data_IF_118915544843
#
_entry.id   IF_118915544843
#
_cell.length_a   1.000
_cell.length_b   1.000
_cell.length_c   1.000
_cell.angle_alpha   90.00
_cell.angle_beta   90.00
_cell.angle_gamma   90.00
#
_symmetry.space_group_name_H-M   'P 1'
#
loop_
_entity.id
_entity.type
_entity.pdbx_description
1 polymer ?
#
# COMPACT_ATOMS: atom_id res chain seq x y z
N UNK A 1 -23.12 11.13 20.61
CA UNK A 1 -24.17 11.99 19.64
C UNK A 1 -24.61 10.78 18.74
N UNK A 2 -24.07 10.86 17.44
CA UNK A 2 -24.66 9.93 16.38
C UNK A 2 -25.42 8.80 16.91
N UNK A 3 -24.91 8.01 17.68
CA UNK A 3 -24.89 6.46 18.20
C UNK A 3 -26.60 6.20 19.63
N UNK A 4 -25.96 7.90 20.16
CA UNK A 4 -27.65 8.03 20.98
C UNK A 4 -28.89 8.48 20.07
N UNK A 5 -28.80 9.35 19.24
CA UNK A 5 -29.16 10.04 18.38
C UNK A 5 -30.51 8.57 17.56
N UNK A 6 -29.46 7.74 17.55
CA UNK A 6 -30.40 6.06 16.33
C UNK A 6 -30.57 5.39 17.51
N UNK A 7 -30.03 5.16 18.84
CA UNK A 7 -31.34 4.67 19.92
C UNK A 7 -32.66 5.42 20.34
N UNK A 8 -32.33 6.74 19.99
CA UNK A 8 -33.74 7.71 20.48
C UNK A 8 -34.76 7.19 19.29
N UNK A 9 -34.04 7.22 18.37
CA UNK A 9 -35.18 7.20 17.15
C UNK A 9 -35.33 6.01 16.69
N UNK A 10 -34.83 4.43 17.46
CA UNK A 10 -35.07 3.41 17.50
C UNK A 10 -36.32 2.82 18.79
N UNK A 11 -36.18 4.05 19.23
CA UNK A 11 -37.43 3.87 20.23
C UNK A 11 -36.65 2.77 21.68
N UNK A 12 -35.10 3.20 21.63
CA UNK A 12 -34.57 2.95 22.77
C UNK A 12 -33.67 3.68 23.71
N UNK A 13 -34.34 4.97 23.57
CA UNK A 13 -33.23 6.12 24.00
C UNK A 13 -33.17 5.95 25.80
N UNK A 14 -33.83 4.85 26.01
CA UNK A 14 -33.80 4.41 27.77
C UNK A 14 -32.84 3.18 28.05
N UNK A 15 -33.05 2.38 27.01
CA UNK A 15 -32.05 1.22 27.64
C UNK A 15 -30.85 1.28 27.92
N UNK A 16 -30.59 -0.06 28.56
CA UNK A 16 -28.94 -0.02 28.89
C UNK A 16 -27.66 0.45 28.11
N UNK A 17 -28.40 0.03 26.57
CA UNK A 17 -27.51 0.70 25.41
C UNK A 17 -27.39 2.39 25.58
N UNK A 18 -28.40 2.74 25.68
CA UNK A 18 -28.45 4.66 26.09
C UNK A 18 -27.58 4.71 26.90
N UNK A 19 -27.63 3.59 28.25
CA UNK A 19 -27.01 4.31 29.12
C UNK A 19 -25.32 4.49 29.21
N UNK A 20 -24.91 3.22 28.73
CA UNK A 20 -23.81 3.20 28.40
C UNK A 20 -23.16 3.93 27.31
N UNK A 21 -24.06 4.10 25.60
CA UNK A 21 -23.10 4.92 25.22
C UNK A 21 -23.28 6.64 25.79
N UNK A 22 -24.25 7.08 26.40
CA UNK A 22 -24.41 8.29 27.15
C UNK A 22 -23.20 8.36 28.39
N UNK A 23 -23.01 7.87 29.30
CA UNK A 23 -22.56 8.06 30.56
C UNK A 23 -20.81 7.12 30.80
N UNK A 24 -20.66 6.27 29.61
CA UNK A 24 -19.88 5.02 30.21
C UNK A 24 -19.47 4.32 28.98
N UNK A 25 -19.54 5.74 28.03
CA UNK A 25 -18.59 5.52 26.52
C UNK A 25 -17.10 4.97 26.26
N UNK A 26 -16.69 5.97 27.45
CA UNK A 26 -15.11 5.47 27.59
C UNK A 26 -14.49 4.20 28.10
N UNK A 27 -15.90 3.28 28.98
CA UNK A 27 -15.83 2.15 29.43
C UNK A 27 -16.22 1.16 28.45
N UNK A 28 -17.07 1.51 27.71
CA UNK A 28 -17.75 0.74 26.66
C UNK A 28 -16.07 0.13 25.75
N UNK A 29 -15.87 1.53 25.13
CA UNK A 29 -14.38 1.35 24.39
C UNK A 29 -13.05 0.60 24.82
N UNK A 30 -13.21 0.48 26.05
CA UNK A 30 -11.95 0.42 26.40
C UNK A 30 -12.86 -1.93 27.22
N UNK A 31 -13.58 -1.75 26.50
CA UNK A 31 -14.29 -3.09 26.58
C UNK A 31 -14.28 -3.52 28.14
N UNK A 32 -14.61 -2.37 29.34
CA UNK A 32 -14.24 -3.20 30.70
C UNK A 32 -16.02 -3.47 31.32
N UNK A 33 -16.55 -4.87 30.78
CA UNK A 33 -17.51 -5.35 31.25
C UNK A 33 -17.70 -5.23 32.64
N UNK A 34 -17.40 -5.73 33.38
CA UNK A 34 -17.14 -5.43 34.90
C UNK A 34 -17.25 -4.32 35.89
N UNK A 35 -17.04 -3.50 35.00
CA UNK A 35 -16.35 -2.20 35.27
C UNK A 35 -18.17 -2.05 35.11
N UNK A 36 -18.84 -2.16 33.97
CA UNK A 36 -19.85 -1.65 33.19
C UNK A 36 -20.84 -2.47 34.26
N UNK A 37 -20.50 -3.33 34.97
CA UNK A 37 -21.93 -4.20 35.18
C UNK A 37 -22.17 -3.63 36.87
N UNK A 38 -21.13 -3.12 37.56
CA UNK A 38 -20.91 -2.21 39.12
C UNK A 38 -21.79 -0.84 38.51
N UNK A 39 -21.44 -0.21 37.32
CA UNK A 39 -21.95 1.18 37.37
C UNK A 39 -23.14 1.15 36.90
N UNK A 40 -23.72 0.43 36.39
CA UNK A 40 -25.07 0.08 35.41
C UNK A 40 -26.01 -0.40 36.36
N UNK A 41 -25.45 -1.13 37.40
CA UNK A 41 -26.37 -2.14 38.15
C UNK A 41 -27.11 -3.05 37.30
N UNK A 42 -26.46 -3.52 36.24
CA UNK A 42 -27.22 -4.50 35.53
C UNK A 42 -25.99 -5.95 35.09
N UNK A 43 -26.75 -7.23 34.79
CA UNK A 43 -25.84 -8.33 34.91
C UNK A 43 -25.00 -8.28 33.15
N UNK A 44 -23.59 -8.85 33.88
CA UNK A 44 -22.89 -9.01 32.38
C UNK A 44 -23.37 -9.31 31.24
N UNK A 45 -24.47 -10.23 31.43
CA UNK A 45 -25.13 -10.75 30.34
C UNK A 45 -25.92 -10.02 29.97
N UNK A 46 -26.71 -8.83 30.62
CA UNK A 46 -27.58 -7.86 29.94
C UNK A 46 -26.46 -6.72 29.29
N UNK A 47 -25.44 -6.45 29.55
CA UNK A 47 -23.97 -5.56 29.42
C UNK A 47 -24.11 -6.50 27.77
N UNK A 48 -23.77 -6.92 27.62
CA UNK A 48 -23.17 -7.93 26.53
C UNK A 48 -24.13 -7.76 25.16
N UNK A 49 -25.44 -8.26 25.62
CA UNK A 49 -26.63 -7.75 25.22
C UNK A 49 -26.76 -6.68 24.61
N UNK A 50 -26.51 -5.29 25.15
CA UNK A 50 -26.37 -3.94 25.04
C UNK A 50 -24.83 -3.72 24.36
N UNK A 51 -24.61 -4.61 23.91
CA UNK A 51 -22.93 -4.33 23.66
C UNK A 51 -23.62 -4.52 22.26
N UNK A 52 -23.81 -5.96 21.85
CA UNK A 52 -23.93 -6.40 20.67
C UNK A 52 -25.29 -5.08 19.92
N UNK A 53 -26.25 -4.92 20.67
CA UNK A 53 -27.15 -3.79 20.46
C UNK A 53 -26.48 -2.58 19.60
N UNK A 54 -25.43 -1.87 20.26
CA UNK A 54 -24.29 -1.17 19.97
C UNK A 54 -23.60 -1.18 18.59
N UNK A 55 -22.98 -2.45 18.45
CA UNK A 55 -22.53 -2.83 17.56
C UNK A 55 -22.95 -2.86 15.84
N UNK A 56 -24.82 -3.18 16.01
CA UNK A 56 -25.27 -2.90 15.07
C UNK A 56 -25.97 -1.61 14.47
N UNK A 57 -25.59 -0.33 15.45
CA UNK A 57 -25.33 1.27 14.89
C UNK A 57 -24.44 1.56 14.02
N UNK A 58 -24.54 2.35 13.22
CA UNK A 58 -23.13 2.95 12.32
C UNK A 58 -22.70 3.83 13.51
N UNK A 59 -21.69 4.17 13.23
CA UNK A 59 -20.83 5.46 13.51
C UNK A 59 -20.81 6.28 12.97
N UNK A 60 -21.10 6.36 11.28
CA UNK A 60 -20.43 7.18 10.24
C UNK A 60 -21.65 6.86 9.60
N UNK A 61 -22.84 7.33 9.39
CA UNK A 61 -23.95 7.16 8.86
C UNK A 61 -23.93 8.26 7.44
N UNK A 62 -23.22 9.13 7.59
CA UNK A 62 -23.28 10.67 6.52
C UNK A 62 -22.07 9.84 5.60
N UNK A 63 -21.07 8.75 5.77
CA UNK A 63 -20.40 8.38 5.37
C UNK A 63 -20.75 7.66 4.20
N UNK A 64 -22.19 7.46 3.75
CA UNK A 64 -22.77 6.79 2.47
C UNK A 64 -23.05 7.34 1.56
N UNK A 65 -22.93 9.18 1.90
CA UNK A 65 -23.17 10.27 1.34
C UNK A 65 -22.00 11.15 0.79
N UNK A 66 -20.92 10.62 1.36
CA UNK A 66 -19.59 10.97 0.50
C UNK A 66 -19.63 10.55 -0.68
N UNK A 67 -18.71 11.43 -0.99
CA UNK A 67 -18.41 11.50 -3.18
C UNK A 67 -17.96 10.05 -2.78
N UNK A 68 -18.01 9.01 -3.86
CA UNK A 68 -17.09 7.88 -4.14
C UNK A 68 -15.43 8.27 -4.66
N UNK A 69 -14.28 8.23 -3.25
CA UNK A 69 -12.81 8.39 -3.99
C UNK A 69 -12.25 7.57 -4.22
N UNK A 70 -13.17 6.77 -5.29
CA UNK A 70 -12.45 5.34 -5.98
C UNK A 70 -11.73 5.87 -7.01
N UNK A 71 -10.16 6.49 -6.88
CA UNK A 71 -9.71 6.69 -8.30
C UNK A 71 -8.98 5.89 -8.85
N UNK A 72 -9.26 5.52 -9.86
CA UNK A 72 -8.78 4.48 -11.18
C UNK A 72 -7.55 4.75 -11.00
N UNK A 73 -6.42 4.02 -10.51
CA UNK A 73 -5.34 4.35 -10.84
C UNK A 73 -4.94 3.33 -12.52
N UNK A 74 -4.27 4.58 -13.66
CA UNK A 74 -4.08 3.76 -14.80
C UNK A 74 -2.33 3.04 -14.05
N UNK A 75 -2.23 2.38 -14.31
CA UNK A 75 -0.86 1.79 -14.25
C UNK A 75 0.35 1.84 -15.41
N UNK A 76 1.16 2.64 -15.21
CA UNK A 76 2.30 2.98 -16.74
C UNK A 76 3.18 1.49 -17.10
N UNK A 77 3.06 0.36 -16.47
CA UNK A 77 4.02 -0.84 -16.62
C UNK A 77 2.86 -1.83 -16.32
N UNK A 78 2.94 -2.68 -17.18
CA UNK A 78 2.32 -3.72 -17.29
C UNK A 78 3.05 -5.04 -16.96
N UNK A 79 3.03 -6.15 -16.08
CA UNK A 79 4.43 -7.16 -15.77
C UNK A 79 3.18 -8.29 -15.65
N UNK A 80 3.60 -9.33 -17.26
CA UNK A 80 2.54 -10.25 -17.28
C UNK A 80 3.51 -11.58 -17.84
N UNK A 81 3.41 -13.04 -17.30
CA UNK A 81 3.64 -14.13 -18.33
C UNK A 81 3.34 -14.44 -19.79
N UNK A 82 4.07 -14.25 -20.58
CA UNK A 82 3.37 -14.73 -21.74
C UNK A 82 2.90 -16.62 -21.50
N UNK A 83 2.40 -17.03 -22.96
CA UNK A 83 1.90 -18.10 -23.16
C UNK A 83 2.88 -19.50 -23.23
N UNK A 84 4.57 -19.10 -22.93
CA UNK A 84 5.52 -20.00 -22.73
C UNK A 84 6.12 -19.17 -21.47
N UNK A 85 5.62 -19.41 -20.53
CA UNK A 85 5.68 -18.65 -18.88
C UNK A 85 6.67 -17.27 -19.04
N UNK A 86 6.98 -16.90 -19.96
CA UNK A 86 8.30 -15.74 -19.91
C UNK A 86 7.87 -14.86 -19.53
N UNK A 87 8.34 -13.96 -18.51
CA UNK A 87 8.35 -12.86 -18.31
C UNK A 87 8.19 -11.74 -19.04
N UNK A 88 7.57 -10.67 -19.24
CA UNK A 88 7.24 -10.06 -20.16
C UNK A 88 6.75 -8.49 -19.08
N UNK A 89 7.54 -7.40 -19.74
CA UNK A 89 7.50 -5.58 -19.38
C UNK A 89 6.49 -5.59 -20.49
N UNK A 90 5.56 -5.05 -20.45
CA UNK A 90 4.73 -3.65 -21.68
C UNK A 90 4.91 -2.47 -21.14
N UNK A 91 5.37 -1.40 -21.63
CA UNK A 91 4.95 0.02 -21.11
C UNK A 91 3.65 0.52 -21.61
N UNK A 92 2.94 1.29 -20.90
CA UNK A 92 2.03 1.87 -20.59
C UNK A 92 1.85 3.66 -21.50
N UNK A 93 1.77 3.62 -23.08
CA UNK A 93 2.29 4.97 -23.74
C UNK A 93 1.21 5.57 -24.38
N UNK A 94 0.18 5.39 -24.02
CA UNK A 94 -1.07 6.13 -24.78
C UNK A 94 -1.15 7.19 -24.47
N UNK A 95 -0.47 7.58 -23.05
CA UNK A 95 -0.33 9.40 -22.95
C UNK A 95 0.52 10.04 -23.62
N UNK A 96 1.68 9.55 -24.62
CA UNK A 96 2.65 9.91 -25.08
C UNK A 96 2.56 10.11 -26.43
N UNK A 97 2.46 11.14 -27.35
CA UNK A 97 1.82 11.28 -28.90
C UNK A 97 3.26 10.42 -29.68
N UNK A 98 3.57 10.22 -30.66
CA UNK A 98 4.18 9.75 -31.49
C UNK A 98 5.05 10.84 -32.29
N UNK A 99 6.09 11.57 -31.33
CA UNK A 99 6.91 12.78 -31.58
C UNK A 99 7.59 12.78 -32.84
N UNK A 100 7.80 13.80 -33.97
CA UNK A 100 8.58 13.72 -35.55
C UNK A 100 8.67 14.78 -35.33
N UNK A 101 10.39 15.33 -35.57
CA UNK A 101 10.77 16.67 -36.69
C UNK A 101 9.89 16.34 -37.89
N UNK A 102 9.10 17.89 -38.13
CA UNK A 102 8.80 17.79 -39.34
C UNK A 102 9.52 17.67 -40.76
N UNK A 103 9.27 17.48 -41.66
CA UNK A 103 9.91 16.97 -42.93
C UNK A 103 10.06 18.12 -43.98
N UNK A 104 9.03 19.25 -43.52
CA UNK A 104 9.19 20.34 -44.44
C UNK A 104 10.67 20.87 -44.04
N UNK A 105 10.84 21.10 -42.55
CA UNK A 105 11.63 21.89 -41.91
C UNK A 105 13.08 21.48 -42.43
N UNK A 106 13.70 20.06 -42.63
CA UNK A 106 14.56 19.79 -43.54
C UNK A 106 14.94 19.90 -44.76
N UNK A 107 13.47 20.24 -45.74
CA UNK A 107 13.12 20.18 -47.20
C UNK A 107 13.65 21.88 -47.44
N UNK A 108 13.44 22.89 -46.20
CA UNK A 108 13.68 24.14 -46.57
C UNK A 108 14.80 24.14 -46.05
N UNK A 109 15.71 23.34 -45.48
CA UNK A 109 17.40 23.50 -45.21
C UNK A 109 17.99 23.05 -46.55
N UNK A 110 17.42 22.02 -47.02
CA UNK A 110 18.17 21.40 -48.12
C UNK A 110 17.97 22.24 -49.57
N UNK A 111 16.66 23.37 -49.63
CA UNK A 111 16.39 24.09 -51.02
C UNK A 111 17.76 25.21 -50.72
N UNK A 112 18.31 25.97 -49.82
CA UNK A 112 19.26 26.57 -49.12
C UNK A 112 18.51 28.25 -49.61
N UNK A 113 17.56 28.22 -49.89
CA UNK A 113 17.06 29.72 -49.91
C UNK A 113 17.22 30.56 -48.41
N UNK A 114 17.87 30.29 -47.37
CA UNK A 114 17.70 30.55 -46.38
C UNK A 114 19.19 31.40 -46.10
N UNK A 115 18.50 32.69 -45.62
CA UNK A 115 19.96 33.16 -44.78
C UNK A 115 20.84 33.07 -44.04
N UNK A 116 21.82 33.04 -43.46
CA UNK A 116 22.84 32.05 -43.15
C UNK A 116 22.24 32.37 -41.72
N UNK A 117 21.63 33.60 -40.75
CA UNK A 117 21.05 33.74 -39.28
C UNK A 117 19.57 32.90 -39.67
N UNK A 118 18.68 32.82 -40.62
CA UNK A 118 17.61 31.73 -40.59
C UNK A 118 17.75 29.98 -40.48
N UNK A 119 19.16 29.98 -40.80
CA UNK A 119 19.64 28.27 -41.17
C UNK A 119 19.69 27.82 -39.50
N UNK A 120 20.78 29.08 -39.28
CA UNK A 120 21.65 28.84 -37.60
C UNK A 120 20.63 28.52 -36.88
N UNK A 121 18.93 29.32 -36.89
CA UNK A 121 17.78 29.36 -35.83
C UNK A 121 17.08 28.48 -36.49
N UNK A 122 17.29 27.73 -37.49
CA UNK A 122 16.11 26.74 -37.48
C UNK A 122 16.97 25.36 -37.45
N UNK A 123 18.20 24.89 -37.63
CA UNK A 123 18.90 23.96 -36.63
C UNK A 123 18.84 23.93 -35.37
N UNK A 124 19.35 24.99 -34.71
CA UNK A 124 19.21 24.97 -33.45
C UNK A 124 17.70 24.68 -32.69
N UNK A 125 16.76 24.94 -33.15
CA UNK A 125 14.95 24.73 -33.06
C UNK A 125 15.11 22.86 -33.13
N UNK A 126 15.66 22.46 -34.40
CA UNK A 126 15.49 21.34 -34.66
C UNK A 126 16.26 20.47 -33.54
N UNK A 127 17.63 20.88 -32.85
CA UNK A 127 18.41 20.39 -32.13
C UNK A 127 17.50 19.90 -31.04
N UNK A 128 16.89 21.67 -30.29
CA UNK A 128 16.22 21.19 -29.24
C UNK A 128 15.01 20.29 -29.75
N UNK A 129 14.42 20.15 -30.56
CA UNK A 129 13.34 19.33 -30.41
C UNK A 129 14.01 17.76 -31.10
N UNK A 130 14.78 17.43 -31.50
CA UNK A 130 15.27 16.77 -31.16
C UNK A 130 15.84 15.85 -30.00
N UNK A 131 16.39 16.68 -29.00
CA UNK A 131 17.21 17.15 -27.55
C UNK A 131 15.78 16.26 -26.39
N UNK A 132 14.63 16.69 -27.03
CA UNK A 132 13.46 16.54 -26.03
C UNK A 132 12.88 15.38 -26.74
N UNK A 133 12.23 14.71 -27.78
CA UNK A 133 12.13 13.62 -28.00
C UNK A 133 13.33 12.23 -27.28
N UNK A 134 14.15 12.74 -27.76
CA UNK A 134 15.68 11.35 -27.02
C UNK A 134 15.68 11.88 -25.50
N UNK A 135 14.80 12.47 -24.63
CA UNK A 135 14.92 12.61 -23.74
C UNK A 135 13.45 12.21 -23.35
N UNK A 136 12.73 11.81 -23.72
CA UNK A 136 11.24 11.49 -23.40
C UNK A 136 11.14 9.96 -23.43
N UNK A 137 12.20 9.65 -24.53
CA UNK A 137 12.43 8.11 -25.24
C UNK A 137 13.60 7.34 -23.45
N UNK A 138 14.34 8.09 -23.89
CA UNK A 138 15.18 7.84 -22.29
C UNK A 138 14.64 7.67 -20.96
N UNK A 139 13.57 8.24 -21.04
CA UNK A 139 12.49 8.46 -19.69
C UNK A 139 11.64 7.03 -19.39
N UNK A 140 11.51 6.48 -20.71
CA UNK A 140 10.86 5.59 -20.93
C UNK A 140 12.25 4.17 -21.32
N UNK A 141 12.91 4.30 -21.43
CA UNK A 141 14.32 3.28 -21.05
C UNK A 141 14.41 2.97 -19.73
N UNK A 142 14.46 4.09 -19.44
CA UNK A 142 14.99 3.77 -17.87
C UNK A 142 14.03 3.39 -16.92
N UNK A 143 12.52 3.49 -16.94
CA UNK A 143 11.55 3.13 -16.49
C UNK A 143 11.40 1.70 -16.62
N UNK A 144 11.76 1.23 -18.15
CA UNK A 144 11.82 -0.16 -18.40
C UNK A 144 12.76 -1.03 -17.83
N UNK A 145 13.87 -0.14 -18.00
CA UNK A 145 15.58 -1.26 -17.14
C UNK A 145 14.79 -1.25 -16.17
N UNK A 146 14.68 -0.37 -15.02
CA UNK A 146 14.13 -0.43 -13.44
C UNK A 146 13.60 -1.72 -13.65
N UNK A 147 12.34 -1.34 -14.63
CA UNK A 147 10.76 -2.49 -14.28
C UNK A 147 11.64 -4.18 -14.36
N UNK A 148 12.90 -4.15 -15.48
CA UNK A 148 13.54 -5.26 -15.66
C UNK A 148 14.25 -5.55 -14.34
N UNK A 149 14.86 -5.22 -13.95
CA UNK A 149 15.70 -5.22 -12.51
C UNK A 149 14.54 -5.60 -11.90
N UNK A 150 13.89 -5.08 -11.02
CA UNK A 150 12.92 -5.24 -9.79
C UNK A 150 12.08 -6.07 -10.19
N UNK A 151 11.44 -6.90 -11.54
CA UNK A 151 10.80 -8.23 -11.92
C UNK A 151 12.36 -9.96 -11.53
N UNK A 152 13.80 -9.14 -12.38
CA UNK A 152 14.53 -10.19 -11.93
C UNK A 152 15.06 -10.20 -10.19
N UNK A 153 14.85 -9.26 -9.55
CA UNK A 153 15.20 -9.35 -7.92
C UNK A 153 13.87 -9.48 -7.22
N UNK A 154 12.85 -9.63 -7.08
CA UNK A 154 11.48 -9.66 -7.27
C UNK A 154 10.61 -11.18 -7.52
N UNK A 155 11.44 -11.92 -8.51
CA UNK A 155 10.72 -13.22 -9.04
C UNK A 155 10.02 -13.86 -8.15
N UNK A 156 10.45 -14.12 -6.88
CA UNK A 156 9.37 -14.99 -5.87
C UNK A 156 7.98 -14.28 -5.55
N UNK A 157 8.23 -12.76 -5.68
CA UNK A 157 6.91 -12.05 -5.16
C UNK A 157 6.13 -12.01 -6.41
N UNK A 158 6.61 -12.17 -7.65
CA UNK A 158 5.49 -12.07 -9.11
C UNK A 158 5.25 -13.24 -9.25
N UNK A 159 6.21 -14.57 -8.68
CA UNK A 159 5.51 -15.82 -8.80
C UNK A 159 4.07 -16.27 -7.68
N UNK A 160 4.47 -16.13 -6.45
CA UNK A 160 3.95 -16.46 -5.36
C UNK A 160 3.31 -15.45 -4.28
N UNK A 161 3.40 -13.98 -4.76
CA UNK A 161 2.28 -12.93 -4.17
C UNK A 161 3.18 -12.21 -3.40
N UNK A 162 2.48 -11.21 -2.41
CA UNK A 162 3.37 -10.51 -1.52
C UNK A 162 3.83 -11.27 -0.10
N UNK A 163 3.96 -12.26 -0.14
CA UNK A 163 4.43 -12.68 1.32
C UNK A 163 5.51 -13.40 1.05
N UNK A 164 6.15 -13.27 -0.63
CA UNK A 164 7.66 -13.92 -0.66
C UNK A 164 8.24 -12.03 -1.45
N UNK A 165 7.49 -11.30 -0.90
CA UNK A 165 8.31 -9.81 -1.23
C UNK A 165 9.94 -10.07 -0.45
N UNK A 166 11.11 -9.73 -1.43
CA UNK A 166 12.42 -9.44 -0.59
C UNK A 166 12.76 -8.17 -0.29
N UNK A 167 13.61 -7.89 0.85
CA UNK A 167 14.35 -6.84 0.98
C UNK A 167 14.99 -5.99 -0.68
N UNK A 168 14.82 -4.71 -0.78
CA UNK A 168 15.67 -4.00 -2.29
C UNK A 168 15.67 -3.11 -1.61
N UNK A 169 16.90 -2.02 -2.10
CA UNK A 169 16.83 -0.68 -1.88
C UNK A 169 17.21 -0.50 -3.12
N UNK A 170 17.29 1.08 -3.31
CA UNK A 170 17.15 1.96 -4.56
C UNK A 170 18.56 2.40 -4.96
N UNK A 171 19.67 2.08 -3.88
CA UNK A 171 20.70 2.02 -4.38
C UNK A 171 21.14 0.55 -5.57
N UNK A 172 20.36 -0.26 -5.08
CA UNK A 172 20.56 -1.85 -5.29
C UNK A 172 20.56 -1.86 -7.02
N UNK A 173 19.44 -0.74 -7.17
CA UNK A 173 18.89 -0.82 -8.47
C UNK A 173 20.12 0.05 -9.57
N UNK A 174 19.99 1.73 -8.78
CA UNK A 174 20.73 2.59 -9.32
C UNK A 174 22.11 1.77 -9.88
N UNK A 175 22.76 0.95 -8.62
CA UNK A 175 23.94 0.40 -9.12
C UNK A 175 23.67 -0.58 -10.34
N UNK A 176 22.88 -1.33 -10.77
CA UNK A 176 22.50 -2.39 -11.79
C UNK A 176 22.14 -1.65 -13.06
N UNK A 177 21.45 -0.29 -13.02
CA UNK A 177 20.92 0.24 -14.11
C UNK A 177 21.73 1.54 -14.37
N UNK A 178 23.11 1.86 -13.96
CA UNK A 178 24.41 2.73 -13.99
C UNK A 178 23.48 4.26 -13.76
N UNK A 179 22.98 4.53 -12.88
CA UNK A 179 21.99 5.75 -12.85
C UNK A 179 22.31 6.19 -10.97
N UNK A 180 22.38 7.64 -10.70
CA UNK A 180 22.39 7.69 -9.00
C UNK A 180 20.87 7.46 -8.84
N UNK A 181 20.80 7.39 -7.35
CA UNK A 181 19.75 6.84 -6.95
C UNK A 181 18.26 7.74 -6.95
N UNK A 182 18.81 8.98 -6.89
CA UNK A 182 18.17 10.13 -6.88
C UNK A 182 17.41 10.17 -8.61
N UNK A 183 17.98 9.79 -9.29
CA UNK A 183 17.35 9.24 -10.64
C UNK A 183 16.20 7.94 -10.37
N UNK A 184 16.83 7.18 -10.01
CA UNK A 184 16.06 6.22 -9.70
C UNK A 184 14.40 6.38 -8.90
N UNK A 185 14.65 7.25 -7.67
CA UNK A 185 13.54 7.86 -7.18
C UNK A 185 13.00 8.90 -7.73
N UNK A 186 13.30 9.79 -8.68
CA UNK A 186 12.28 10.31 -9.30
C UNK A 186 11.60 9.89 -10.90
N UNK A 187 12.35 8.89 -11.48
CA UNK A 187 11.89 8.25 -12.55
C UNK A 187 10.56 7.09 -12.02
N UNK A 188 11.19 6.69 -10.80
CA UNK A 188 9.76 5.93 -10.36
C UNK A 188 8.49 6.66 -9.44
N UNK A 189 8.79 8.17 -9.61
CA UNK A 189 7.83 9.48 -8.62
C UNK A 189 6.35 9.10 -8.96
N UNK A 190 5.27 8.60 -8.35
CA UNK A 190 3.56 8.28 -8.74
C UNK A 190 3.80 7.53 -9.99
N UNK A 191 4.27 6.34 -9.97
CA UNK A 191 4.37 5.34 -11.46
C UNK A 191 3.78 4.25 -10.41
N UNK A 192 3.11 3.72 -11.11
CA UNK A 192 2.48 1.87 -10.93
C UNK A 192 2.75 1.04 -11.64
N UNK A 193 2.85 -0.08 -11.28
CA UNK A 193 2.85 -1.20 -12.11
C UNK A 193 1.49 -2.14 -12.05
N UNK A 194 1.44 -2.39 -12.84
CA UNK A 194 0.12 -3.58 -12.91
C UNK A 194 1.34 -5.28 -12.90
N UNK A 195 0.85 -6.05 -11.81
CA UNK A 195 1.49 -7.34 -11.72
C UNK A 195 -0.14 -8.38 -11.78
N UNK A 196 0.59 -9.59 -11.93
CA UNK A 196 0.08 -10.86 -11.23
C UNK A 196 -1.20 -10.44 -10.43
N UNK A 197 -0.16 -10.11 -9.35
CA UNK A 197 -1.06 -9.88 -8.34
C UNK A 197 -1.62 -8.47 -7.52
N UNK A 198 -1.74 -7.59 -8.34
CA UNK A 198 -2.87 -6.23 -8.69
C UNK A 198 -1.95 -4.77 -8.84
N UNK A 199 -2.47 -3.93 -8.67
CA UNK A 199 -1.75 -2.60 -9.21
C UNK A 199 -0.89 -1.78 -7.44
N UNK A 200 0.35 -1.93 -8.00
CA UNK A 200 1.37 -1.13 -6.93
C UNK A 200 2.14 -0.20 -7.00
N UNK A 201 2.08 0.76 -6.52
CA UNK A 201 3.25 2.08 -6.76
C UNK A 201 4.68 1.26 -7.16
N UNK A 202 5.06 2.08 -7.80
CA UNK A 202 6.60 1.57 -7.62
C UNK A 202 7.61 1.20 -6.42
N UNK A 203 7.19 2.48 -5.37
CA UNK A 203 7.91 2.66 -4.45
C UNK A 203 7.39 1.38 -3.29
N UNK A 204 6.38 0.92 -3.78
CA UNK A 204 6.30 -0.65 -3.00
C UNK A 204 7.34 -1.85 -2.87
N UNK A 205 8.00 -1.71 -3.96
CA UNK A 205 9.08 -2.95 -3.72
C UNK A 205 10.27 -2.54 -3.50
N UNK A 206 10.25 -0.96 -2.92
CA UNK A 206 11.60 -0.87 -2.56
C UNK A 206 11.43 -0.58 -0.79
N UNK A 207 11.55 -1.72 -0.19
CA UNK A 207 11.36 -2.14 1.67
C UNK A 207 12.61 -2.01 1.97
N UNK A 208 12.98 -1.61 3.01
CA UNK A 208 13.99 -2.14 4.02
C UNK A 208 13.79 -3.28 4.46
N UNK A 209 14.88 -4.09 4.67
CA UNK A 209 14.97 -5.83 5.25
C UNK A 209 15.56 -5.88 6.51
N UNK A 210 15.05 -6.85 7.10
CA UNK A 210 15.25 -7.93 8.33
C UNK A 210 16.21 -9.29 7.33
N UNK A 211 17.60 -8.78 8.07
CA UNK A 211 18.06 -10.63 7.88
C UNK A 211 18.31 -11.65 8.71
N UNK A 212 17.26 -12.46 8.46
CA UNK A 212 16.67 -13.58 9.50
C UNK A 212 18.48 -14.67 9.34
N UNK A 213 18.29 -14.87 10.98
CA UNK A 213 19.62 -15.73 11.03
C UNK A 213 19.96 -16.98 9.79
N UNK A 214 19.04 -17.39 9.26
CA UNK A 214 19.30 -18.43 8.29
C UNK A 214 19.75 -17.64 7.13
N UNK A 215 20.05 -16.29 6.99
CA UNK A 215 20.53 -15.57 5.54
C UNK A 215 19.43 -15.24 4.75
N UNK A 216 17.75 -15.70 5.26
CA UNK A 216 16.77 -15.14 3.85
C UNK A 216 16.75 -13.53 4.52
N UNK A 217 16.80 -12.61 3.97
CA UNK A 217 16.12 -11.22 4.11
C UNK A 217 14.67 -11.37 3.86
N UNK A 218 13.90 -10.79 4.80
CA UNK A 218 12.09 -10.64 5.27
C UNK A 218 11.91 -9.06 4.75
N UNK A 219 11.21 -8.80 4.25
CA UNK A 219 10.77 -7.43 4.25
C UNK A 219 9.98 -6.95 5.15
N UNK A 220 9.53 -5.67 5.98
CA UNK A 220 8.66 -5.17 6.83
C UNK A 220 7.28 -5.61 6.24
N UNK A 221 7.04 -5.62 5.38
CA UNK A 221 5.30 -5.87 4.76
C UNK A 221 5.45 -7.42 5.20
N UNK A 222 6.25 -8.07 4.52
CA UNK A 222 6.12 -9.53 4.89
C UNK A 222 5.65 -10.35 6.31
N UNK A 223 6.51 -9.23 7.28
CA UNK A 223 6.29 -9.50 8.94
C UNK A 223 5.01 -9.10 9.05
N UNK A 224 4.45 -7.74 8.57
CA UNK A 224 3.06 -7.40 8.75
C UNK A 224 2.04 -8.64 8.05
N UNK A 225 1.80 -9.12 7.35
CA UNK A 225 1.28 -9.73 6.74
C UNK A 225 1.32 -11.37 7.39
N UNK A 226 2.03 -11.95 7.99
CA UNK A 226 2.74 -12.80 9.05
C UNK A 226 1.91 -12.57 9.99
N UNK A 227 1.62 -11.32 10.67
CA UNK A 227 1.37 -10.81 12.42
C UNK A 227 -0.32 -10.84 11.86
N UNK A 228 -0.82 -10.52 10.66
CA UNK A 228 -2.18 -10.56 10.80
C UNK A 228 -2.58 -11.89 10.43
N UNK A 229 -2.14 -12.55 9.69
CA UNK A 229 -2.52 -14.23 9.61
C UNK A 229 -2.40 -14.90 10.67
N UNK A 230 -1.40 -14.72 12.00
CA UNK A 230 -1.26 -15.45 12.87
C UNK A 230 -2.47 -14.79 13.78
N UNK A 231 -2.71 -13.79 13.81
CA UNK A 231 -4.09 -13.31 14.65
C UNK A 231 -4.97 -13.51 14.16
N UNK A 232 -5.25 -13.84 12.51
CA UNK A 232 -6.53 -14.43 12.07
C UNK A 232 -6.32 -15.80 12.62
N UNK A 233 -5.79 -16.72 12.50
CA UNK A 233 -5.88 -17.40 13.44
C UNK A 233 -5.81 -18.42 14.99
N UNK A 234 -5.86 -17.21 15.35
CA UNK A 234 -6.05 -16.95 17.06
C UNK A 234 -7.39 -17.78 17.60
N UNK A 235 -7.20 -18.18 19.24
CA UNK A 235 -7.99 -18.28 19.36
C UNK A 235 -8.68 -17.00 20.13
N UNK A 236 -9.87 -16.62 19.88
CA UNK A 236 -10.57 -15.50 20.15
C UNK A 236 -11.20 -15.37 21.70
N UNK A 237 -10.87 -16.80 22.71
CA UNK A 237 -11.03 -16.61 23.97
C UNK A 237 -9.39 -16.45 24.64
N UNK A 238 -8.81 -16.33 24.01
CA UNK A 238 -6.90 -16.77 24.83
C UNK A 238 -6.47 -15.90 23.37
N UNK A 239 -6.71 -14.17 22.95
CA UNK A 239 -5.95 -13.98 22.34
C UNK A 239 -4.24 -13.87 22.56
N UNK A 240 -3.39 -13.93 21.41
CA UNK A 240 -2.18 -14.40 21.60
C UNK A 240 -1.23 -12.32 22.16
N UNK A 241 -0.69 -12.58 22.96
CA UNK A 241 0.30 -11.53 23.51
C UNK A 241 1.19 -10.80 22.34
N UNK A 242 1.36 -10.06 22.48
CA UNK A 242 2.46 -9.70 21.54
C UNK A 242 3.94 -9.95 21.97
N UNK A 243 4.16 -10.26 23.11
CA UNK A 243 5.10 -11.59 23.26
C UNK A 243 4.90 -13.16 22.71
N UNK A 244 3.84 -13.23 22.83
CA UNK A 244 3.59 -14.95 22.26
C UNK A 244 3.67 -14.53 20.32
N UNK A 245 3.51 -13.76 20.16
CA UNK A 245 3.67 -13.36 18.86
C UNK A 245 5.16 -13.60 18.03
N UNK A 246 5.72 -12.60 19.05
CA UNK A 246 7.52 -13.22 18.89
C UNK A 246 8.02 -14.26 19.09
N UNK A 247 7.59 -15.00 19.83
CA UNK A 247 7.95 -16.23 19.94
C UNK A 247 7.60 -17.21 18.81
N UNK A 248 6.38 -17.06 18.04
CA UNK A 248 5.97 -17.44 16.74
C UNK A 248 6.71 -17.39 15.90
N UNK A 249 7.12 -15.90 15.81
CA UNK A 249 8.12 -15.92 14.88
C UNK A 249 9.50 -16.26 14.79
N UNK A 250 9.64 -15.95 16.36
CA UNK A 250 11.17 -16.64 16.16
C UNK A 250 11.11 -18.30 15.99
N UNK A 251 10.15 -19.10 16.09
CA UNK A 251 9.85 -20.61 15.82
C UNK A 251 10.02 -20.28 13.60
N UNK A 252 9.88 -19.40 12.88
CA UNK A 252 10.16 -18.96 11.59
C UNK A 252 11.27 -18.61 11.43
N UNK A 253 12.52 -18.69 12.47
CA UNK A 253 13.67 -17.66 12.66
C UNK A 253 13.49 -16.23 12.34
N UNK A 254 12.48 -15.52 12.48
CA UNK A 254 12.30 -14.46 12.19
C UNK A 254 12.33 -13.53 13.56
N UNK A 255 13.70 -13.16 13.93
CA UNK A 255 13.95 -12.18 15.00
C UNK A 255 13.66 -10.51 15.16
N UNK A 256 12.20 -10.58 15.45
CA UNK A 256 12.03 -9.22 15.72
C UNK A 256 11.70 -8.68 17.44
N UNK A 257 11.54 -7.74 17.76
CA UNK A 257 11.63 -7.18 19.43
C UNK A 257 10.12 -6.95 19.17
N UNK A 258 9.59 -7.32 20.78
CA UNK A 258 7.96 -7.29 21.21
C UNK A 258 7.88 -5.78 20.84
N UNK A 259 8.55 -4.44 20.84
CA UNK A 259 8.24 -3.28 20.65
C UNK A 259 7.64 -2.98 18.91
N UNK A 260 8.19 -3.81 18.15
CA UNK A 260 8.00 -4.00 16.62
C UNK A 260 6.93 -4.54 16.48
N UNK A 261 6.59 -5.56 17.02
CA UNK A 261 5.17 -6.32 17.19
C UNK A 261 4.00 -5.74 17.22
N UNK A 262 4.58 -4.85 18.64
CA UNK A 262 3.35 -3.74 18.97
C UNK A 262 3.32 -2.73 17.96
N UNK A 263 4.45 -2.07 17.27
CA UNK A 263 3.88 -0.74 16.31
C UNK A 263 3.16 -1.39 15.28
N UNK A 264 3.99 -2.63 14.58
CA UNK A 264 3.21 -3.63 13.34
C UNK A 264 1.71 -3.73 13.45
N UNK A 265 1.29 -4.06 14.62
CA UNK A 265 0.18 -4.26 14.83
C UNK A 265 -1.00 -3.48 15.06
N UNK A 266 -0.41 -2.09 15.47
CA UNK A 266 -0.90 -0.85 15.62
C UNK A 266 -1.25 -0.61 14.55
N UNK A 267 -0.36 -0.32 13.28
CA UNK A 267 -0.29 -0.29 11.94
C UNK A 267 -1.45 -0.83 11.06
N UNK A 268 -1.75 -1.96 11.07
CA UNK A 268 -2.49 -2.89 10.69
C UNK A 268 -4.34 -3.16 11.57
N UNK A 269 -4.01 -1.76 12.30
CA UNK A 269 -5.47 -1.48 12.99
C UNK A 269 -5.86 -2.42 14.21
N UNK A 270 -5.23 -3.64 13.90
CA UNK A 270 -5.10 -4.63 14.98
C UNK A 270 -5.34 -4.66 16.65
N UNK A 271 -6.46 -5.03 17.38
CA UNK A 271 -6.40 -4.26 18.99
C UNK A 271 -5.36 -4.59 20.06
N UNK A 272 -5.17 -4.27 20.75
CA UNK A 272 -4.31 -5.18 21.79
C UNK A 272 -5.34 -6.27 22.80
N UNK A 273 -4.33 -7.15 22.88
CA UNK A 273 -4.86 -8.44 23.45
C UNK A 273 -6.07 -8.09 24.69
N UNK A 274 -5.80 -7.35 25.10
CA UNK A 274 -6.88 -7.24 26.09
C UNK A 274 -8.48 -6.58 25.44
N UNK A 275 -8.91 -6.50 24.30
CA UNK A 275 -9.47 -5.24 23.33
C UNK A 275 -10.04 -6.87 22.81
N UNK A 276 -8.98 -7.60 22.14
CA UNK A 276 -9.38 -8.73 21.38
C UNK A 276 -10.11 -9.97 22.04
N UNK A 277 -10.31 -10.03 23.37
CA UNK A 277 -10.37 -11.28 24.11
C UNK A 277 -12.05 -11.01 24.47
N UNK A 278 -12.72 -12.49 23.57
CA UNK A 278 -14.09 -12.81 23.85
C UNK A 278 -14.18 -13.49 25.03
N UNK A 279 -15.38 -13.51 25.66
CA UNK A 279 -16.13 -14.04 26.80
C UNK A 279 -17.18 -14.85 26.55
N UNK A 280 -17.03 -15.97 25.70
CA UNK A 280 -18.03 -16.73 25.43
C UNK A 280 -18.11 -17.82 26.13
#
# INVERSE_FOLDING_TARGET
DCLITQLELNGRGNSVAARIVRDYFKLLVRRRIPELSRKTGTTTDDIQTAIEEIATLDPAPGKRFSADSNTVIEPDVTVFKDDYGQWQVVLNNDYIPRLRISGVYKEMLAKGTLSKKEKDFMLERMRSGKFLINSIEQRQQTIERITREILSFQSDFFEHGIAKLRPLTMNTIAQTVEVHETTVSRAIANKYMRSPHGVFAFKYFFTPGFTSSSGESVSNKSIKDMIAHLIEEENTAKPYSDQKIVDLLKQKEIKIARRTVAKYREELGILPTNLRRRYD
#
